data_IF_653310224975
#
_entry.id   IF_653310224975
#
_cell.length_a   1.000
_cell.length_b   1.000
_cell.length_c   1.000
_cell.angle_alpha   90.00
_cell.angle_beta   90.00
_cell.angle_gamma   90.00
#
_symmetry.space_group_name_H-M   'P 1'
#
loop_
_entity.id
_entity.type
_entity.pdbx_description
1 polymer ?
#
# COMPACT_ATOMS: atom_id res chain seq x y z
N UNK A 1 17.54 6.75 -28.21
CA UNK A 1 17.15 7.23 -27.08
C UNK A 1 16.16 7.02 -26.59
N UNK A 2 16.32 6.54 -25.08
CA UNK A 2 15.74 5.70 -23.63
C UNK A 2 15.41 6.94 -23.08
N UNK A 3 13.90 7.63 -23.42
CA UNK A 3 13.35 8.47 -22.77
C UNK A 3 12.96 7.78 -21.52
N UNK A 4 13.64 7.44 -20.64
CA UNK A 4 13.41 6.98 -19.13
C UNK A 4 12.18 8.02 -18.86
N UNK A 5 10.79 7.18 -18.96
CA UNK A 5 9.51 7.98 -18.20
C UNK A 5 10.11 7.67 -16.59
N UNK A 6 10.67 8.81 -16.30
CA UNK A 6 10.33 8.39 -14.42
C UNK A 6 8.86 8.73 -14.44
N UNK A 7 8.51 7.83 -14.17
CA UNK A 7 6.91 8.06 -13.90
C UNK A 7 6.84 7.97 -12.82
N UNK A 8 6.33 9.81 -12.21
CA UNK A 8 5.72 10.55 -11.19
C UNK A 8 4.99 9.77 -10.11
N UNK A 9 5.23 9.40 -9.39
CA UNK A 9 4.47 8.88 -8.83
C UNK A 9 2.91 9.77 -8.19
N UNK A 10 1.69 8.70 -8.09
CA UNK A 10 0.40 9.26 -8.29
C UNK A 10 0.41 9.79 -6.64
N UNK A 11 0.00 11.39 -6.63
CA UNK A 11 -0.84 11.74 -5.51
C UNK A 11 -1.91 10.66 -4.93
N UNK A 12 -2.32 10.74 -3.70
CA UNK A 12 -3.32 9.98 -3.56
C UNK A 12 -4.79 11.02 -4.24
N UNK A 13 -4.79 11.79 -4.61
CA UNK A 13 -5.86 12.63 -5.48
C UNK A 13 -5.96 11.76 -6.70
N UNK A 14 -4.86 11.62 -7.51
CA UNK A 14 -4.87 11.52 -8.99
C UNK A 14 -5.15 9.56 -8.74
N UNK A 15 -4.72 8.61 -7.51
CA UNK A 15 -4.96 7.51 -7.38
C UNK A 15 -6.61 6.96 -7.22
N UNK A 16 -7.53 8.02 -6.50
CA UNK A 16 -8.39 7.75 -6.65
C UNK A 16 -9.42 7.95 -8.13
N UNK A 17 -8.45 8.76 -9.42
CA UNK A 17 -8.90 8.71 -10.45
C UNK A 17 -8.96 7.54 -11.32
N UNK A 18 -8.19 6.58 -11.08
CA UNK A 18 -7.45 5.31 -11.85
C UNK A 18 -8.98 4.33 -11.34
N UNK A 19 -9.45 3.91 -12.97
CA UNK A 19 -10.30 3.13 -12.84
C UNK A 19 -10.39 1.83 -13.16
N UNK A 20 -9.23 1.12 -13.29
CA UNK A 20 -8.23 -0.22 -13.75
C UNK A 20 -7.80 -0.53 -12.14
N UNK A 21 -8.32 -1.58 -11.74
CA UNK A 21 -7.27 -2.85 -10.66
C UNK A 21 -6.63 -4.01 -11.29
N UNK A 22 -5.49 -3.43 -10.73
CA UNK A 22 -4.33 -4.49 -11.03
C UNK A 22 -4.81 -5.92 -9.68
N UNK A 23 -5.09 -7.47 -9.78
CA UNK A 23 -5.48 -8.21 -9.37
C UNK A 23 -4.23 -9.04 -8.87
N UNK A 24 -3.85 -9.74 -7.73
CA UNK A 24 -2.37 -10.77 -7.41
C UNK A 24 -2.69 -11.89 -7.92
N UNK A 25 -2.13 -12.68 -9.28
CA UNK A 25 -3.02 -14.01 -9.31
C UNK A 25 -2.76 -14.71 -8.23
N UNK A 26 -3.80 -15.32 -7.87
CA UNK A 26 -3.83 -16.24 -6.37
C UNK A 26 -2.88 -17.34 -6.10
N UNK A 27 -2.20 -17.96 -7.13
CA UNK A 27 -1.14 -18.86 -7.44
C UNK A 27 0.32 -18.31 -7.56
N UNK A 28 0.81 -17.33 -7.81
CA UNK A 28 2.23 -17.06 -8.07
C UNK A 28 2.92 -16.24 -7.62
N UNK A 29 2.85 -15.15 -7.00
CA UNK A 29 3.29 -13.80 -6.72
C UNK A 29 3.24 -13.57 -5.62
N UNK A 30 4.34 -12.77 -4.72
CA UNK A 30 4.31 -12.48 -3.63
C UNK A 30 4.20 -11.48 -3.05
N UNK A 31 2.30 -10.99 -3.33
CA UNK A 31 1.91 -9.87 -3.75
C UNK A 31 0.35 -9.84 -2.58
N UNK A 32 0.12 -8.76 -1.85
CA UNK A 32 -0.12 -8.79 -0.81
C UNK A 32 -1.58 -8.32 -0.56
N UNK A 33 -2.25 -7.15 -1.87
CA UNK A 33 -3.18 -6.21 -2.05
C UNK A 33 -3.11 -6.32 -3.20
N UNK A 34 -4.28 -6.05 -3.95
CA UNK A 34 -4.72 -5.01 -4.94
C UNK A 34 -4.22 -3.89 -4.83
N UNK A 35 -4.27 -3.19 -6.46
CA UNK A 35 -3.82 -1.95 -6.49
C UNK A 35 -4.61 -1.05 -7.44
N UNK A 36 -4.92 -0.14 -7.50
CA UNK A 36 -5.15 0.55 -8.92
C UNK A 36 -4.14 1.21 -9.49
N UNK A 37 -4.39 1.12 -10.67
CA UNK A 37 -3.41 1.51 -11.72
C UNK A 37 -3.87 2.77 -12.57
N UNK A 38 -2.52 3.45 -13.10
CA UNK A 38 -2.98 4.36 -13.86
C UNK A 38 -3.09 4.21 -15.43
N UNK A 39 -4.51 4.50 -16.28
CA UNK A 39 -5.00 4.21 -17.79
C UNK A 39 -3.59 4.51 -18.95
N UNK A 40 -2.27 5.17 -18.19
CA UNK A 40 -1.23 4.83 -19.36
C UNK A 40 -0.33 3.73 -18.68
N UNK A 41 -0.58 3.05 -17.60
CA UNK A 41 0.78 2.00 -17.05
C UNK A 41 0.39 1.14 -18.22
N UNK A 42 1.55 1.09 -18.85
CA UNK A 42 1.37 -0.37 -19.94
C UNK A 42 2.04 -1.69 -19.37
N UNK A 43 2.57 -1.57 -18.61
CA UNK A 43 3.84 -2.57 -17.39
C UNK A 43 3.97 -2.42 -16.06
N UNK A 44 3.32 -3.37 -15.17
CA UNK A 44 3.89 -2.95 -13.83
C UNK A 44 4.97 -3.87 -13.72
N UNK A 45 5.92 -3.32 -12.90
CA UNK A 45 7.27 -3.82 -12.37
C UNK A 45 7.19 -4.02 -10.74
N UNK A 46 8.17 -4.31 -9.88
CA UNK A 46 8.29 -4.18 -8.63
C UNK A 46 8.53 -3.33 -8.05
N UNK A 47 9.29 -2.31 -8.15
CA UNK A 47 9.42 -0.68 -7.88
C UNK A 47 8.05 -0.14 -8.26
N UNK A 48 7.37 -0.27 -9.52
CA UNK A 48 5.86 0.76 -9.34
C UNK A 48 4.86 0.18 -8.61
N UNK A 49 4.74 -1.69 -8.12
CA UNK A 49 4.31 -1.98 -7.83
C UNK A 49 3.98 -1.43 -6.22
N UNK A 50 5.46 -1.34 -5.71
CA UNK A 50 5.69 -1.08 -4.07
C UNK A 50 4.98 0.43 -4.06
N UNK A 51 5.21 1.35 -4.73
CA UNK A 51 4.98 2.83 -4.85
C UNK A 51 3.19 2.49 -5.28
N UNK A 52 2.90 2.04 -5.55
CA UNK A 52 1.83 1.91 -6.14
C UNK A 52 0.49 1.39 -4.54
N UNK A 53 1.57 0.50 -3.72
CA UNK A 53 0.96 -0.33 -2.29
C UNK A 53 1.04 1.19 -1.57
N UNK A 54 2.20 1.87 -1.08
CA UNK A 54 2.30 3.19 -0.56
C UNK A 54 0.94 3.82 -0.18
N UNK A 55 0.79 3.97 -1.67
CA UNK A 55 -0.19 4.95 -1.86
C UNK A 55 -1.60 4.24 -1.38
N UNK A 56 -1.76 3.48 -2.19
CA UNK A 56 -3.30 2.35 -1.50
C UNK A 56 -3.09 2.02 -0.37
N UNK A 57 -2.07 1.85 0.89
CA UNK A 57 -1.84 2.23 2.29
C UNK A 57 -2.51 3.50 2.79
N UNK A 58 -1.90 4.52 2.17
CA UNK A 58 -2.31 5.67 2.52
C UNK A 58 -3.73 6.37 2.22
N UNK A 59 -4.27 5.79 0.97
CA UNK A 59 -5.86 5.74 0.67
C UNK A 59 -6.59 5.20 1.82
N UNK A 60 -5.83 4.31 2.08
CA UNK A 60 -7.13 3.60 2.92
C UNK A 60 -7.06 3.60 4.62
N UNK A 61 -5.82 4.41 5.31
CA UNK A 61 -5.91 5.82 5.97
C UNK A 61 -7.20 6.54 5.73
N UNK A 62 -6.43 7.08 4.78
CA UNK A 62 -7.52 8.25 4.28
C UNK A 62 -8.67 8.28 4.53
N UNK A 63 -9.34 6.97 4.01
CA UNK A 63 -10.75 6.76 3.85
C UNK A 63 -11.65 5.89 5.50
N UNK A 64 -10.12 5.54 6.40
CA UNK A 64 -10.77 5.51 7.70
C UNK A 64 -11.07 6.95 8.17
N UNK A 65 -9.85 7.35 8.51
CA UNK A 65 -9.79 9.17 8.99
C UNK A 65 -10.94 9.62 8.58
N UNK A 66 -11.64 9.59 7.57
CA UNK A 66 -13.07 10.22 6.93
C UNK A 66 -14.13 9.99 7.31
N UNK A 67 -14.26 8.62 7.99
CA UNK A 67 -15.47 7.96 8.92
C UNK A 67 -15.24 7.98 10.29
N UNK A 68 -13.73 8.39 10.95
CA UNK A 68 -13.41 7.67 12.37
C UNK A 68 -12.56 8.65 12.91
N UNK A 69 -12.61 8.95 14.50
CA UNK A 69 -11.48 9.41 14.51
C UNK A 69 -10.06 9.18 14.38
N UNK A 70 -9.12 10.13 14.39
CA UNK A 70 -7.24 9.81 13.14
C UNK A 70 -6.81 9.50 14.28
N UNK A 71 -6.79 9.35 15.68
CA UNK A 71 -6.03 9.32 17.17
C UNK A 71 -6.27 7.80 17.52
N UNK A 72 -7.44 7.22 16.80
CA UNK A 72 -7.15 5.87 16.96
C UNK A 72 -6.84 4.38 15.92
N UNK A 73 -6.96 5.60 14.73
CA UNK A 73 -6.07 4.91 13.87
C UNK A 73 -4.51 4.70 14.03
N UNK A 74 -4.17 6.39 14.30
CA UNK A 74 -2.45 6.42 14.53
C UNK A 74 -2.04 5.21 15.61
N UNK A 75 -2.65 5.04 16.73
CA UNK A 75 -2.02 3.88 17.85
C UNK A 75 -2.19 2.49 17.25
N UNK A 76 -3.45 2.33 16.61
CA UNK A 76 -3.54 0.65 15.73
C UNK A 76 -2.72 0.58 15.02
N UNK A 77 -1.88 1.93 14.10
CA UNK A 77 -0.89 1.25 12.70
C UNK A 77 0.33 1.75 13.72
N UNK A 78 0.90 2.40 14.43
CA UNK A 78 2.01 2.28 15.56
C UNK A 78 2.47 0.87 16.05
N UNK A 79 1.13 0.94 16.78
CA UNK A 79 1.22 -0.39 17.67
C UNK A 79 1.39 -1.84 16.60
N UNK A 80 0.89 -1.91 15.14
CA UNK A 80 1.22 -2.74 14.10
C UNK A 80 2.45 -2.48 14.16
N UNK A 81 3.36 -1.47 13.84
CA UNK A 81 4.88 -1.11 13.35
C UNK A 81 5.39 -1.90 14.28
N UNK A 82 5.26 -1.83 15.27
CA UNK A 82 6.35 -2.17 16.96
C UNK A 82 6.32 -3.47 16.54
N UNK A 83 5.20 -4.22 16.47
CA UNK A 83 5.15 -5.66 16.61
C UNK A 83 5.84 -6.48 15.66
N UNK A 84 5.57 -5.70 14.25
CA UNK A 84 6.24 -6.39 12.90
C UNK A 84 7.83 -6.25 13.34
N UNK A 85 8.78 -4.89 13.49
CA UNK A 85 9.65 -4.21 14.29
C UNK A 85 9.86 -3.84 14.92
N UNK A 86 10.14 -4.30 16.38
CA UNK A 86 10.05 -3.40 18.03
C UNK A 86 11.23 -2.61 17.62
N UNK A 87 12.62 -2.34 16.79
CA UNK A 87 13.83 -1.86 16.86
C UNK A 87 13.58 -0.74 15.70
N UNK A 88 12.01 -0.81 14.81
CA UNK A 88 11.59 0.14 13.76
C UNK A 88 11.29 1.09 14.43
N UNK A 89 11.47 3.15 14.11
CA UNK A 89 11.04 4.03 14.58
C UNK A 89 9.87 4.01 14.21
N UNK A 90 9.08 4.22 14.83
CA UNK A 90 7.38 4.44 14.54
C UNK A 90 7.29 6.09 13.77
N UNK A 91 6.96 6.59 12.89
CA UNK A 91 6.77 7.60 12.18
C UNK A 91 6.11 8.61 13.74
N UNK A 92 6.26 9.89 13.81
CA UNK A 92 6.13 10.56 15.31
C UNK A 92 4.49 11.10 14.90
N UNK A 93 4.19 10.61 16.36
CA UNK A 93 2.01 11.32 16.12
C UNK A 93 2.25 12.95 16.31
N UNK A 94 1.58 12.88 15.30
CA UNK A 94 1.29 15.14 15.46
C UNK A 94 0.21 15.42 16.54
N UNK A 95 0.69 16.45 17.38
CA UNK A 95 -0.02 16.45 18.78
C UNK A 95 -1.06 17.30 18.36
N UNK A 96 -1.00 17.88 17.05
CA UNK A 96 -2.40 18.86 16.60
C UNK A 96 -3.09 18.08 15.49
N UNK A 97 -4.17 17.86 15.74
CA UNK A 97 -5.69 17.67 14.72
C UNK A 97 -5.90 18.13 13.57
N UNK A 98 -4.75 18.67 12.96
CA UNK A 98 -4.99 19.45 11.77
C UNK A 98 -5.04 18.33 10.81
N UNK A 99 -5.98 18.23 9.59
CA UNK A 99 -6.34 17.60 8.96
C UNK A 99 -4.85 17.13 8.21
N UNK A 100 -3.60 18.23 7.57
CA UNK A 100 -2.89 18.17 6.75
C UNK A 100 -1.98 17.22 7.40
N UNK A 101 -2.01 17.58 9.06
CA UNK A 101 -0.76 16.59 9.71
C UNK A 101 -0.95 15.10 9.75
N UNK A 102 -2.01 14.88 10.01
CA UNK A 102 -2.62 13.19 10.10
C UNK A 102 -2.41 12.98 8.63
N UNK A 103 -1.93 13.72 7.45
CA UNK A 103 -2.68 12.86 6.29
C UNK A 103 -0.65 12.78 5.83
N UNK A 104 0.04 13.87 5.94
CA UNK A 104 1.58 13.80 5.93
C UNK A 104 2.01 12.46 6.91
N UNK A 105 1.36 12.26 8.20
CA UNK A 105 1.71 11.20 9.24
C UNK A 105 1.06 9.67 8.01
N UNK A 106 0.29 9.56 7.66
CA UNK A 106 -0.48 8.39 7.19
C UNK A 106 0.66 7.75 5.65
N UNK A 107 1.25 8.97 5.06
CA UNK A 107 2.39 8.62 4.13
C UNK A 107 3.63 7.95 4.47
N UNK A 108 3.98 8.87 5.76
CA UNK A 108 5.23 8.65 6.77
C UNK A 108 5.16 7.44 7.01
N UNK A 109 4.03 6.72 7.52
CA UNK A 109 3.48 5.49 8.01
C UNK A 109 3.68 4.18 6.67
N UNK A 110 2.76 4.54 5.71
CA UNK A 110 2.79 3.45 4.37
C UNK A 110 4.39 3.28 4.19
N UNK A 111 5.58 4.75 3.37
CA UNK A 111 6.77 4.61 3.59
C UNK A 111 7.36 3.66 4.40
N UNK A 112 7.37 4.11 6.14
CA UNK A 112 7.96 2.95 7.12
C UNK A 112 7.70 1.71 6.88
N UNK A 113 6.47 1.24 6.73
CA UNK A 113 5.98 -0.03 6.78
C UNK A 113 6.72 -0.58 5.32
N UNK A 114 6.43 -0.33 4.13
CA UNK A 114 7.08 -0.79 3.22
C UNK A 114 7.93 -0.71 2.40
N UNK A 115 8.79 0.48 2.74
CA UNK A 115 10.14 0.39 2.23
C UNK A 115 11.23 0.24 3.67
N UNK A 116 10.97 0.62 4.87
CA UNK A 116 11.98 0.67 6.25
C UNK A 116 11.75 -0.32 7.12
N UNK A 117 10.28 -1.47 6.90
CA UNK A 117 10.33 -2.73 7.39
C UNK A 117 11.07 -3.55 7.31
N UNK A 118 12.18 -4.39 7.86
CA UNK A 118 13.23 -5.25 7.75
C UNK A 118 12.08 -6.92 7.55
N UNK A 119 11.11 -6.20 8.49
CA UNK A 119 11.11 -7.71 8.81
C UNK A 119 9.54 -8.22 7.26
N UNK A 120 9.01 -6.97 7.24
CA UNK A 120 8.12 -6.76 6.31
C UNK A 120 8.71 -7.04 4.52
N UNK A 121 10.16 -6.15 4.15
CA UNK A 121 10.76 -6.95 3.74
C UNK A 121 11.61 -8.14 3.17
N UNK A 122 11.95 -8.65 4.57
CA UNK A 122 12.00 -10.45 4.52
C UNK A 122 11.64 -10.95 4.01
N UNK A 123 9.86 -10.50 4.80
CA UNK A 123 8.84 -11.57 4.63
C UNK A 123 8.70 -11.55 3.19
N UNK A 124 8.45 -10.31 2.55
CA UNK A 124 8.57 -10.49 1.18
C UNK A 124 9.45 -11.54 0.31
N UNK A 125 10.81 -11.39 0.71
CA UNK A 125 12.03 -12.21 0.58
C UNK A 125 11.99 -13.69 0.50
N UNK A 126 11.01 -13.99 1.60
CA UNK A 126 11.47 -15.14 2.55
C UNK A 126 9.95 -16.26 2.47
N UNK A 127 9.00 -15.57 1.75
CA UNK A 127 7.64 -16.12 1.53
C UNK A 127 8.12 -16.75 0.66
N UNK A 128 8.72 -17.96 0.86
CA UNK A 128 8.78 -19.24 -0.31
C UNK A 128 8.44 -19.21 -1.72
N UNK A 129 8.54 -18.27 -2.63
CA UNK A 129 8.56 -18.12 -3.90
C UNK A 129 9.78 -17.70 -4.21
N UNK A 130 10.77 -18.45 -5.06
CA UNK A 130 12.11 -17.67 -5.52
C UNK A 130 11.61 -17.24 -6.28
N UNK A 131 10.45 -16.65 -7.05
CA UNK A 131 9.99 -16.07 -8.13
C UNK A 131 10.15 -14.68 -7.49
N UNK A 132 10.90 -13.71 -8.73
CA UNK A 132 11.05 -12.46 -9.23
C UNK A 132 9.89 -12.26 -9.13
N UNK A 133 8.93 -10.81 -8.88
CA UNK A 133 8.04 -10.39 -9.54
C UNK A 133 8.33 -10.06 -10.55
N UNK A 134 7.49 -10.62 -12.14
CA UNK A 134 7.92 -10.59 -12.93
C UNK A 134 7.26 -8.85 -13.71
N UNK A 135 8.09 -8.76 -14.59
CA UNK A 135 7.30 -7.47 -15.29
C UNK A 135 6.26 -8.01 -16.20
N UNK A 136 4.61 -7.55 -15.58
CA UNK A 136 3.38 -7.62 -16.16
C UNK A 136 3.02 -6.97 -17.04
N UNK A 137 2.74 -7.19 -18.33
CA UNK A 137 1.97 -6.44 -19.23
C UNK A 137 0.19 -5.90 -18.97
N UNK A 138 0.54 -4.60 -18.98
CA UNK A 138 -1.17 -3.84 -18.52
C UNK A 138 -1.66 -4.11 -19.72
N UNK A 139 -3.28 -5.20 -19.89
CA UNK A 139 -4.44 -4.85 -20.67
C UNK A 139 -5.02 -4.86 -20.24
N UNK A 140 -5.33 -4.25 -19.00
CA UNK A 140 -6.55 -4.10 -17.86
C UNK A 140 -7.54 -3.09 -18.44
N UNK A 141 -9.03 -3.71 -18.42
CA UNK A 141 -9.85 -3.21 -18.75
C UNK A 141 -10.83 -2.39 -17.43
N UNK A 142 -11.36 -1.59 -17.66
CA UNK A 142 -12.04 -1.25 -16.21
C UNK A 142 -13.47 -2.55 -15.85
N UNK A 143 -13.40 -3.14 -14.19
CA UNK A 143 -13.87 -3.96 -14.26
C UNK A 143 -14.65 -3.47 -12.90
N UNK A 144 -15.81 -2.76 -12.71
CA UNK A 144 -17.18 -2.63 -11.23
C UNK A 144 -16.79 -3.32 -10.59
N UNK A 145 -16.35 -4.77 -10.67
CA UNK A 145 -16.59 -5.61 -9.99
C UNK A 145 -15.39 -5.93 -9.02
N UNK A 146 -14.46 -5.33 -9.82
CA UNK A 146 -12.54 -5.94 -8.97
C UNK A 146 -12.29 -4.29 -8.23
N UNK A 147 -13.48 -3.52 -8.95
CA UNK A 147 -12.69 -2.05 -8.25
C UNK A 147 -13.34 -2.28 -6.53
N UNK A 148 -14.93 -2.80 -6.69
CA UNK A 148 -15.86 -3.07 -5.74
C UNK A 148 -14.64 -3.75 -4.39
N UNK A 149 -14.17 -4.91 -4.73
CA UNK A 149 -13.80 -6.05 -4.01
C UNK A 149 -12.40 -5.47 -3.79
N UNK A 150 -11.18 -4.43 -4.43
CA UNK A 150 -10.38 -3.31 -4.10
C UNK A 150 -11.38 -2.80 -3.18
N UNK A 151 -11.91 -1.66 -3.13
CA UNK A 151 -12.32 -0.77 -2.16
C UNK A 151 -13.25 -1.46 -1.12
N UNK A 152 -13.97 -2.71 -1.21
CA UNK A 152 -14.58 -3.28 0.39
C UNK A 152 -13.00 -3.65 1.20
N UNK A 153 -11.74 -3.98 0.70
CA UNK A 153 -10.44 -3.91 1.57
C UNK A 153 -9.94 -2.93 2.58
N UNK A 154 -10.52 -2.99 3.48
CA UNK A 154 -10.04 -1.71 4.61
C UNK A 154 -8.63 -1.72 5.70
N UNK A 155 -8.48 -0.21 5.51
CA UNK A 155 -7.46 -0.84 6.39
C UNK A 155 -7.51 -1.71 7.89
N UNK A 156 -8.35 -1.60 8.60
CA UNK A 156 -8.13 -2.06 9.66
C UNK A 156 -7.93 -4.00 8.90
N UNK A 157 -8.69 -4.71 8.21
CA UNK A 157 -8.79 -6.07 7.70
C UNK A 157 -7.51 -5.89 7.15
N UNK A 158 -6.64 -5.21 6.63
CA UNK A 158 -5.22 -5.22 5.98
C UNK A 158 -4.75 -5.38 7.48
N UNK A 159 -4.47 -4.62 8.53
CA UNK A 159 -3.65 -4.79 9.48
C UNK A 159 -4.07 -5.74 10.40
N UNK A 160 -5.23 -6.33 10.31
CA UNK A 160 -5.20 -7.78 10.82
C UNK A 160 -4.62 -8.97 10.35
N UNK A 161 -4.66 -8.69 8.88
CA UNK A 161 -3.73 -9.42 7.93
C UNK A 161 -2.65 -9.77 8.70
N UNK A 162 -1.68 -8.86 8.23
CA UNK A 162 -0.60 -8.32 9.28
C UNK A 162 0.22 -9.11 9.68
N UNK A 163 -1.01 -8.49 11.09
CA UNK A 163 -0.52 -9.26 12.79
C UNK A 163 -0.56 -10.91 12.78
N UNK A 164 -1.77 -11.25 11.47
CA UNK A 164 -1.62 -13.04 11.70
C UNK A 164 -0.48 -13.51 11.22
N UNK A 165 -0.50 -12.97 9.89
CA UNK A 165 0.53 -13.45 8.60
C UNK A 165 1.70 -13.23 9.01
N UNK A 166 2.29 -12.33 9.69
CA UNK A 166 3.46 -11.97 10.54
C UNK A 166 4.08 -12.25 11.65
N UNK A 167 3.50 -13.23 12.24
CA UNK A 167 3.51 -13.59 13.86
C UNK A 167 4.41 -15.46 13.60
#
# INVERSE_FOLDING_TARGET
MNTSNVIQLPSYEQYQTYNRVWIPEAIAYQVLFMVRIPPELTSLDFSMYLELMKVRVEWMCRQWIKRNRPEALQVELMETLRQLNPIQTAPLLYQEEEAEQIWIWASDWAESLVEFDPTWLNWWQVTNWAIEFPVQLMELKPDPNQMAQHDAVTIAQFLSELRTNFK
#
